data_IF_418298453510
#
_entry.id   IF_418298453510
#
_cell.length_a   1.000
_cell.length_b   1.000
_cell.length_c   1.000
_cell.angle_alpha   90.00
_cell.angle_beta   90.00
_cell.angle_gamma   90.00
#
_symmetry.space_group_name_H-M   'P 1'
#
loop_
_entity.id
_entity.type
_entity.pdbx_description
1 polymer ?
#
# COMPACT_ATOMS: atom_id res chain seq x y z
N UNK A 1 -22.20 0.05 -0.40
CA UNK A 1 -21.31 -0.07 -0.11
C UNK A 1 -19.86 0.39 0.03
N UNK A 2 -19.06 1.26 0.40
CA UNK A 2 -18.23 1.46 -0.09
C UNK A 2 -16.91 1.02 -1.34
N UNK A 3 -16.87 -0.16 -1.09
CA UNK A 3 -16.51 -1.38 -2.20
C UNK A 3 -17.16 -1.06 -3.47
N UNK A 4 -18.48 -1.26 -3.01
CA UNK A 4 -19.32 -1.25 -4.90
C UNK A 4 -18.61 0.43 -5.22
N UNK A 5 -18.56 1.22 -4.72
CA UNK A 5 -18.01 2.30 -5.16
C UNK A 5 -17.01 2.64 -6.20
N UNK A 6 -15.97 1.87 -5.02
CA UNK A 6 -14.34 1.58 -5.81
C UNK A 6 -14.45 0.51 -6.85
N UNK A 7 -14.75 -0.44 -6.85
CA UNK A 7 -15.18 -1.23 -8.24
C UNK A 7 -15.86 -0.58 -9.39
N UNK A 8 -16.87 0.34 -9.04
CA UNK A 8 -17.43 0.99 -10.56
C UNK A 8 -16.48 1.99 -10.47
N UNK A 9 -15.55 2.69 -10.11
CA UNK A 9 -14.55 3.93 -9.94
C UNK A 9 -13.62 3.08 -11.35
N UNK A 10 -13.04 1.86 -10.63
CA UNK A 10 -12.17 1.20 -11.45
C UNK A 10 -12.53 0.82 -13.09
N UNK A 11 -14.15 0.70 -13.07
CA UNK A 11 -14.74 0.25 -14.33
C UNK A 11 -14.83 1.29 -15.35
N UNK A 12 -14.74 2.31 -14.59
CA UNK A 12 -15.02 3.79 -15.34
C UNK A 12 -14.10 3.84 -15.60
N UNK A 13 -12.91 3.85 -15.25
CA UNK A 13 -11.59 4.20 -15.55
C UNK A 13 -10.75 3.16 -16.75
N UNK A 14 -11.07 2.01 -16.24
CA UNK A 14 -11.15 0.90 -17.68
C UNK A 14 -11.38 1.67 -19.02
N UNK A 15 -13.04 1.72 -18.76
CA UNK A 15 -13.64 1.71 -19.80
C UNK A 15 -13.13 3.63 -20.96
N UNK A 16 -12.59 4.38 -19.63
CA UNK A 16 -12.14 5.53 -20.47
C UNK A 16 -10.69 5.30 -20.78
N UNK A 17 -10.33 4.53 -20.80
CA UNK A 17 -8.66 4.41 -21.07
C UNK A 17 -7.71 4.96 -19.93
N UNK A 18 -8.50 5.36 -18.81
CA UNK A 18 -7.57 6.19 -17.78
C UNK A 18 -6.58 5.68 -16.79
N UNK A 19 -5.56 6.30 -16.30
CA UNK A 19 -4.70 5.61 -15.13
C UNK A 19 -5.58 5.54 -13.84
N UNK A 20 -5.27 4.47 -13.40
CA UNK A 20 -6.25 4.44 -11.80
C UNK A 20 -5.19 4.47 -10.76
N UNK A 21 -5.27 4.66 -9.68
CA UNK A 21 -4.26 4.67 -8.36
C UNK A 21 -4.98 4.34 -7.11
N UNK A 22 -4.50 3.09 -6.49
CA UNK A 22 -5.35 3.05 -5.28
C UNK A 22 -4.29 3.23 -4.02
N UNK A 23 -4.37 4.02 -3.23
CA UNK A 23 -3.23 3.79 -1.92
C UNK A 23 -3.99 2.74 -1.14
N UNK A 24 -4.02 2.21 -0.50
CA UNK A 24 -4.30 1.53 0.91
C UNK A 24 -2.99 0.58 1.83
N UNK A 25 -2.80 0.07 2.68
CA UNK A 25 -1.52 -0.34 3.50
C UNK A 25 -0.90 -1.53 2.95
N UNK A 26 -1.76 -2.74 1.79
CA UNK A 26 -1.53 -3.56 1.03
C UNK A 26 -1.16 -4.95 2.00
N UNK A 27 -2.27 -4.75 2.99
CA UNK A 27 -2.26 -5.63 3.99
C UNK A 27 -3.67 -7.19 3.98
N UNK A 28 -4.68 -6.52 3.22
CA UNK A 28 -5.66 -7.32 2.86
C UNK A 28 -5.44 -7.82 1.37
N UNK A 29 -5.70 -9.34 1.56
CA UNK A 29 -5.64 -10.46 0.13
C UNK A 29 -6.51 -10.22 -0.92
N UNK A 30 -7.97 -9.04 -0.25
CA UNK A 30 -8.41 -8.95 -1.33
C UNK A 30 -8.62 -7.90 -2.40
N UNK A 31 -7.56 -6.85 -1.48
CA UNK A 31 -7.31 -5.59 -2.92
C UNK A 31 -6.71 -6.16 -3.73
N UNK A 32 -5.55 -7.51 -3.68
CA UNK A 32 -5.23 -7.81 -5.07
C UNK A 32 -5.63 -8.37 -5.98
N UNK A 33 -6.81 -8.63 -5.57
CA UNK A 33 -7.89 -9.74 -6.97
C UNK A 33 -8.17 -8.50 -7.94
N UNK A 34 -7.79 -7.18 -7.50
CA UNK A 34 -8.28 -5.78 -7.93
C UNK A 34 -7.29 -6.22 -9.85
N UNK A 35 -6.09 -6.41 -9.23
CA UNK A 35 -4.80 -6.25 -10.18
C UNK A 35 -4.95 -7.18 -11.75
N UNK A 36 -5.75 -7.93 -11.49
CA UNK A 36 -6.61 -8.96 -12.58
C UNK A 36 -7.81 -8.08 -13.43
N UNK A 37 -7.86 -7.42 -12.87
CA UNK A 37 -9.01 -6.81 -13.35
C UNK A 37 -8.30 -5.79 -14.50
N UNK A 38 -7.43 -4.69 -13.93
CA UNK A 38 -6.52 -3.92 -14.92
C UNK A 38 -5.47 -5.21 -15.96
N UNK A 39 -4.90 -5.88 -15.49
CA UNK A 39 -4.23 -6.68 -16.39
C UNK A 39 -4.89 -7.26 -17.58
N UNK A 40 -5.99 -7.52 -17.59
CA UNK A 40 -6.81 -8.23 -18.08
C UNK A 40 -7.68 -7.42 -19.51
N UNK A 41 -7.47 -5.84 -19.00
CA UNK A 41 -7.52 -4.90 -19.48
C UNK A 41 -6.87 -4.65 -20.21
N UNK A 42 -5.17 -4.72 -19.87
CA UNK A 42 -4.08 -4.54 -20.96
C UNK A 42 -3.50 -3.61 -20.30
N UNK A 43 -3.67 -2.91 -19.17
CA UNK A 43 -2.96 -2.08 -18.49
C UNK A 43 -1.61 -2.50 -17.61
N UNK A 44 -0.54 -1.86 -17.25
CA UNK A 44 0.42 -2.47 -16.91
C UNK A 44 0.75 -2.14 -15.31
N UNK A 45 0.80 -3.17 -14.01
CA UNK A 45 0.68 -2.78 -12.96
C UNK A 45 2.00 -2.02 -12.78
N UNK A 46 1.68 -1.20 -11.93
CA UNK A 46 3.12 -0.38 -11.13
C UNK A 46 2.72 -0.51 -9.50
N UNK A 47 3.76 -1.16 -8.54
CA UNK A 47 3.89 -1.26 -7.24
C UNK A 47 4.64 -0.17 -7.00
N UNK A 48 3.99 1.05 -5.81
CA UNK A 48 4.94 2.03 -5.11
C UNK A 48 4.70 1.69 -3.45
N UNK A 49 5.69 1.06 -2.99
CA UNK A 49 5.68 0.95 -1.39
C UNK A 49 7.03 1.74 -0.71
N UNK A 50 6.06 2.18 0.35
CA UNK A 50 6.85 3.24 1.11
C UNK A 50 7.00 2.37 2.45
N UNK A 51 8.19 1.78 2.67
CA UNK A 51 8.22 1.51 3.89
C UNK A 51 9.47 1.96 4.91
N UNK A 52 9.68 1.51 6.11
CA UNK A 52 10.23 1.65 7.14
C UNK A 52 10.99 0.78 7.62
N UNK A 53 12.38 0.36 7.91
CA UNK A 53 13.31 -0.60 8.18
C UNK A 53 12.66 -1.45 9.55
N UNK A 54 11.72 -0.85 10.07
CA UNK A 54 11.49 -1.62 11.85
C UNK A 54 9.94 -1.05 12.11
N UNK A 55 9.13 -2.48 12.69
CA UNK A 55 8.28 -1.82 13.20
C UNK A 55 8.04 -1.04 14.07
N UNK A 56 9.10 -0.87 14.81
CA UNK A 56 9.18 0.82 15.67
C UNK A 56 9.22 1.63 15.18
N UNK A 57 9.86 1.88 13.97
CA UNK A 57 9.63 3.11 13.31
C UNK A 57 8.18 3.31 12.68
N UNK A 58 7.53 2.01 12.25
CA UNK A 58 6.22 2.01 11.54
C UNK A 58 5.64 2.87 12.95
N UNK A 59 5.29 1.73 14.32
CA UNK A 59 5.00 2.56 15.52
C UNK A 59 4.94 3.80 15.96
N UNK A 60 6.57 4.15 15.84
CA UNK A 60 6.75 5.86 16.03
C UNK A 60 6.40 6.79 14.79
N UNK A 61 5.87 6.45 13.58
CA UNK A 61 4.97 7.28 12.43
C UNK A 61 3.98 7.53 12.64
N UNK A 62 3.21 6.49 13.04
CA UNK A 62 1.43 6.38 13.76
C UNK A 62 1.40 7.58 14.56
N UNK A 63 2.35 7.61 15.89
CA UNK A 63 2.54 8.42 17.00
C UNK A 63 2.59 9.74 16.82
N UNK A 64 3.27 9.58 16.00
CA UNK A 64 3.38 11.08 15.12
C UNK A 64 2.29 11.63 14.85
N UNK A 65 1.71 10.58 13.94
CA UNK A 65 0.59 11.27 13.10
C UNK A 65 -0.84 11.58 14.17
N UNK A 66 -0.96 10.82 15.15
CA UNK A 66 -2.07 10.82 16.23
C UNK A 66 -1.46 11.91 16.78
N UNK A 67 0.01 12.32 17.42
CA UNK A 67 -0.07 13.77 17.68
C UNK A 67 -0.59 15.08 16.94
N UNK A 68 -0.50 14.92 15.69
CA UNK A 68 -0.50 15.78 14.48
C UNK A 68 -2.20 15.85 14.30
N UNK A 69 -3.61 15.05 15.20
CA UNK A 69 -4.22 14.65 14.81
C UNK A 69 -5.27 14.19 13.85
N UNK A 70 -4.20 12.41 13.56
CA UNK A 70 -4.64 11.42 12.64
C UNK A 70 -5.01 10.48 13.49
N UNK A 71 -5.13 9.18 12.57
CA UNK A 71 -6.38 8.10 13.15
C UNK A 71 -5.14 7.69 14.38
N UNK A 72 -5.47 6.63 15.45
CA UNK A 72 -4.96 5.74 16.19
C UNK A 72 -5.30 4.24 15.30
N UNK A 73 -3.89 3.60 15.52
CA UNK A 73 -3.76 2.08 15.25
C UNK A 73 -3.08 1.18 15.67
N UNK A 74 -3.54 0.16 16.74
CA UNK A 74 -3.30 -0.93 17.60
C UNK A 74 -1.71 -1.01 17.03
N UNK A 75 -0.94 -0.88 18.02
CA UNK A 75 0.68 -1.83 17.37
C UNK A 75 0.69 -3.13 16.93
N UNK A 76 -0.55 -4.04 17.78
CA UNK A 76 -0.49 -5.44 16.46
C UNK A 76 -1.27 -5.16 15.42
N UNK A 77 -1.65 -4.60 15.40
CA UNK A 77 -2.06 -4.06 13.77
C UNK A 77 -1.28 -3.55 12.89
N UNK A 78 -0.44 -2.82 13.33
CA UNK A 78 0.86 -2.06 12.43
C UNK A 78 1.32 -3.52 12.36
N UNK A 79 1.94 -4.22 13.52
CA UNK A 79 2.85 -5.66 13.30
C UNK A 79 2.27 -6.61 12.61
N UNK A 80 0.97 -6.54 12.16
CA UNK A 80 0.78 -7.64 11.15
C UNK A 80 0.50 -7.25 9.73
N UNK A 81 0.54 -5.77 9.40
CA UNK A 81 0.68 -5.15 8.65
C UNK A 81 2.17 -5.50 8.06
N UNK A 82 2.73 -4.75 8.69
CA UNK A 82 4.51 -4.76 8.46
C UNK A 82 5.15 -6.27 8.15
N UNK A 83 4.69 -7.27 8.56
CA UNK A 83 4.64 -8.76 8.89
C UNK A 83 4.31 -8.78 7.10
N UNK A 84 3.32 -8.79 7.06
CA UNK A 84 2.52 -9.22 5.79
C UNK A 84 2.98 -8.57 4.31
N UNK A 85 3.03 -6.85 4.03
CA UNK A 85 3.07 -6.43 3.40
C UNK A 85 4.25 -7.08 2.24
N UNK A 86 5.43 -7.38 2.65
CA UNK A 86 5.97 -7.77 1.65
C UNK A 86 6.16 -9.54 1.30
N UNK A 87 5.22 -10.00 2.34
CA UNK A 87 4.52 -11.63 1.78
C UNK A 87 3.38 -11.70 0.79
N UNK A 88 2.98 -10.70 0.87
CA UNK A 88 1.78 -10.32 -0.11
C UNK A 88 2.44 -9.85 -1.50
N UNK A 89 2.91 -9.04 -1.53
CA UNK A 89 3.57 -8.25 -2.31
C UNK A 89 4.41 -9.25 -3.62
N UNK A 90 5.41 -10.20 -2.41
CA UNK A 90 5.78 -11.40 -3.43
C UNK A 90 5.26 -12.14 -3.94
N UNK A 91 3.96 -12.33 -3.52
CA UNK A 91 2.96 -13.32 -4.04
C UNK A 91 2.50 -12.88 -5.51
N UNK A 92 2.78 -11.68 -5.86
CA UNK A 92 1.97 -11.43 -6.74
C UNK A 92 3.08 -10.63 -7.96
N UNK A 93 4.65 -11.10 -7.41
CA UNK A 93 5.68 -10.58 -8.04
C UNK A 93 5.39 -10.37 -9.46
N UNK A 94 4.96 -11.69 -9.89
CA UNK A 94 5.14 -11.63 -12.04
C UNK A 94 4.06 -10.98 -12.12
N UNK A 95 3.04 -10.37 -11.88
CA UNK A 95 1.77 -9.05 -12.16
C UNK A 95 2.63 -7.73 -12.14
N UNK A 96 3.83 -7.42 -11.33
CA UNK A 96 4.00 -6.27 -11.94
C UNK A 96 5.15 -5.97 -13.03
N UNK A 97 4.53 -4.73 -13.44
CA UNK A 97 5.61 -4.81 -14.72
C UNK A 97 6.71 -3.28 -14.06
N UNK A 98 6.82 -2.94 -13.21
CA UNK A 98 7.56 -2.28 -12.35
C UNK A 98 7.38 -2.17 -10.54
N UNK A 99 8.14 -2.44 -9.86
CA UNK A 99 7.97 -2.55 -8.58
C UNK A 99 9.35 -1.39 -7.88
N UNK A 100 8.56 -0.41 -7.47
CA UNK A 100 9.50 0.38 -6.89
C UNK A 100 9.25 0.57 -5.21
N UNK A 101 10.65 0.55 -4.48
CA UNK A 101 10.52 0.54 -2.97
C UNK A 101 11.01 2.47 -2.77
N UNK A 102 10.28 2.59 -1.66
CA UNK A 102 10.88 4.03 -1.43
C UNK A 102 11.12 3.85 0.19
N UNK A 103 12.10 4.24 0.79
CA UNK A 103 12.86 4.08 2.03
C UNK A 103 12.45 5.28 2.75
N UNK A 104 11.55 5.29 3.52
CA UNK A 104 11.05 6.29 4.27
C UNK A 104 11.77 6.89 5.30
N UNK A 105 12.72 5.89 6.04
CA UNK A 105 13.59 5.72 6.97
C UNK A 105 14.42 7.06 7.45
N UNK A 106 14.16 7.97 8.17
CA UNK A 106 14.75 9.26 8.45
C UNK A 106 15.63 8.97 9.63
N UNK A 107 16.72 8.56 9.45
CA UNK A 107 17.78 8.07 10.96
C UNK A 107 17.90 9.62 11.32
N UNK A 108 17.50 9.77 12.22
CA UNK A 108 17.76 11.33 13.21
C UNK A 108 19.74 10.96 13.58
N UNK A 109 20.28 11.77 12.40
CA UNK A 109 21.85 11.99 12.76
C UNK A 109 21.76 12.50 14.21
N UNK A 110 21.84 12.22 15.12
CA UNK A 110 22.49 12.68 16.40
C UNK A 110 23.64 13.69 16.35
N UNK A 111 23.87 14.22 15.61
CA UNK A 111 25.65 15.17 15.90
C UNK A 111 25.47 15.63 17.21
N UNK A 112 26.31 14.67 18.12
CA UNK A 112 26.77 15.21 18.95
C UNK A 112 27.86 16.02 19.21
#
# INVERSE_FOLDING_TARGET
>A
MMEAKLINEMKSAIAGQQHFVLETPLSDPYYWIYLNLFEDAGYHIQINYLCLDTVEHCKARVQQRVSEGGHAVSPETIKGVYNMNLVHINSQIASFKRLEFYDGTIIQLCFV
#
